data_IF_898990195336
#
_entry.id   IF_898990195336
#
_cell.length_a   1.000
_cell.length_b   1.000
_cell.length_c   1.000
_cell.angle_alpha   90.00
_cell.angle_beta   90.00
_cell.angle_gamma   90.00
#
_symmetry.space_group_name_H-M   'P 1'
#
loop_
_entity.id
_entity.type
_entity.pdbx_description
1 polymer ?
#
# COMPACT_ATOMS: atom_id res chain seq x y z
N UNK A 1 10.69 -2.51 9.39
CA UNK A 1 10.53 -2.23 7.72
C UNK A 1 9.55 -0.93 7.38
N UNK A 2 9.81 0.18 7.94
CA UNK A 2 8.66 1.02 7.35
C UNK A 2 8.66 1.43 5.81
N UNK A 3 9.65 0.56 5.16
CA UNK A 3 9.92 1.18 3.60
C UNK A 3 8.89 0.33 3.14
N UNK A 4 7.40 -0.49 3.10
CA UNK A 4 6.21 -0.57 2.28
C UNK A 4 5.32 0.51 2.84
N UNK A 5 4.92 0.88 3.64
CA UNK A 5 4.16 1.78 4.26
C UNK A 5 4.83 3.32 3.88
N UNK A 6 5.89 3.48 3.81
CA UNK A 6 6.67 4.55 3.56
C UNK A 6 6.33 4.80 1.87
N UNK A 7 6.83 3.34 1.26
CA UNK A 7 6.36 3.79 0.08
C UNK A 7 5.13 3.74 -0.79
N UNK A 8 3.93 3.47 0.09
CA UNK A 8 2.54 3.64 -0.27
C UNK A 8 2.13 5.33 -0.11
N UNK A 9 2.84 5.54 1.24
CA UNK A 9 2.55 7.18 1.18
C UNK A 9 3.38 8.06 0.39
N UNK A 10 4.87 7.99 0.04
CA UNK A 10 5.30 8.43 -0.96
C UNK A 10 4.48 8.53 -2.95
N UNK A 11 4.35 7.64 -2.72
CA UNK A 11 3.48 7.47 -3.98
C UNK A 11 1.96 7.72 -3.85
N UNK A 12 1.03 8.12 -2.89
CA UNK A 12 -0.16 8.81 -2.46
C UNK A 12 0.55 9.90 -2.77
N UNK A 13 1.52 10.62 -1.75
CA UNK A 13 2.08 12.52 -1.98
C UNK A 13 2.32 12.65 -3.20
N UNK A 14 2.60 11.67 -3.79
CA UNK A 14 2.69 11.98 -5.34
C UNK A 14 1.91 12.67 -5.88
N UNK A 15 0.73 11.45 -6.85
CA UNK A 15 -0.60 11.46 -6.90
C UNK A 15 -1.50 12.65 -6.28
N UNK A 16 -1.59 12.97 -5.28
CA UNK A 16 -2.12 14.17 -4.43
C UNK A 16 -1.34 15.41 -4.83
N UNK A 17 -0.12 15.46 -4.78
CA UNK A 17 0.52 17.01 -5.35
C UNK A 17 0.18 17.28 -6.16
N UNK A 18 -0.67 17.15 -7.37
CA UNK A 18 -1.20 17.83 -8.71
C UNK A 18 -3.09 18.26 -8.61
N UNK A 19 -3.40 17.68 -7.76
CA UNK A 19 -4.61 18.18 -6.54
C UNK A 19 -4.46 18.95 -6.04
N UNK A 20 -5.36 20.52 -6.54
CA UNK A 20 -5.01 21.60 -5.38
C UNK A 20 -5.80 21.53 -4.27
N UNK A 21 -7.08 20.92 -4.24
CA UNK A 21 -7.87 20.74 -3.35
C UNK A 21 -8.50 19.51 -3.49
N UNK A 22 -9.54 18.95 -2.25
CA UNK A 22 -10.40 17.53 -3.08
C UNK A 22 -11.81 18.78 -2.39
N UNK A 23 -13.02 18.55 -3.26
CA UNK A 23 -14.44 19.43 -3.13
C UNK A 23 -15.32 18.66 -1.91
N UNK A 24 -14.98 17.59 -1.30
CA UNK A 24 -15.56 16.57 -0.34
C UNK A 24 -14.85 15.48 0.37
N UNK A 25 -15.58 15.34 1.22
CA UNK A 25 -14.55 14.05 2.09
C UNK A 25 -14.54 13.03 1.29
N UNK A 26 -16.17 12.54 0.82
CA UNK A 26 -16.39 11.54 -0.15
C UNK A 26 -15.75 11.63 -1.41
N UNK A 27 -15.09 12.67 -1.84
CA UNK A 27 -13.85 12.75 -3.07
C UNK A 27 -12.56 12.07 -2.37
N UNK A 28 -12.39 12.73 -1.57
CA UNK A 28 -10.88 11.95 -0.71
C UNK A 28 -10.59 10.94 -0.65
N UNK A 29 -12.01 9.84 -0.08
CA UNK A 29 -12.13 8.70 0.42
C UNK A 29 -12.13 7.94 -0.91
N UNK A 30 -12.75 8.22 -1.85
CA UNK A 30 -12.54 7.80 -3.08
C UNK A 30 -11.32 7.65 -3.74
N UNK A 31 -10.54 9.10 -3.97
CA UNK A 31 -8.85 9.36 -4.26
C UNK A 31 -8.45 7.92 -3.63
N UNK A 32 -8.19 7.78 -2.33
CA UNK A 32 -7.44 7.23 -1.63
C UNK A 32 -7.92 5.44 -1.62
N UNK A 33 -9.45 5.32 -2.02
CA UNK A 33 -9.51 3.78 -2.45
C UNK A 33 -8.59 3.29 -3.58
N UNK A 34 -8.98 4.32 -4.83
CA UNK A 34 -8.63 4.19 -5.97
C UNK A 34 -7.06 3.59 -6.25
N UNK A 35 -6.12 5.02 -4.98
CA UNK A 35 -4.93 4.64 -4.83
C UNK A 35 -3.96 3.60 -3.73
N UNK A 36 -4.87 3.05 -2.93
CA UNK A 36 -4.87 1.18 -2.75
C UNK A 36 -5.19 -0.18 -3.69
N UNK A 37 -6.40 0.64 -3.85
CA UNK A 37 -6.89 -1.01 -4.93
C UNK A 37 -5.75 -0.97 -5.99
N UNK A 38 -4.78 -0.02 -6.89
CA UNK A 38 -4.02 0.39 -7.43
C UNK A 38 -2.33 -0.15 -7.15
N UNK A 39 -2.71 -0.11 -5.59
CA UNK A 39 -1.10 -0.47 -4.93
C UNK A 39 -1.15 -1.99 -4.97
N UNK A 40 -2.37 -2.25 -4.30
CA UNK A 40 -2.62 -3.92 -3.94
C UNK A 40 -2.72 -4.77 -5.26
N UNK A 41 -3.24 -4.42 -6.04
CA UNK A 41 -3.34 -4.96 -7.50
C UNK A 41 -1.80 -5.07 -8.00
N UNK A 42 -0.99 -4.33 -8.27
CA UNK A 42 0.35 -4.36 -8.47
C UNK A 42 1.22 -5.12 -7.88
N UNK A 43 1.23 -5.64 -6.17
CA UNK A 43 1.50 -5.92 -5.45
C UNK A 43 1.35 -7.23 -4.78
N UNK A 44 0.21 -7.69 -4.86
CA UNK A 44 -0.69 -9.02 -5.16
C UNK A 44 -0.05 -10.22 -4.33
N UNK A 45 1.16 -10.60 -5.70
CA UNK A 45 1.38 -11.78 -5.68
C UNK A 45 3.06 -11.84 -5.72
N UNK A 46 3.43 -10.37 -4.82
CA UNK A 46 4.79 -10.23 -4.27
C UNK A 46 5.01 -10.33 -2.82
N UNK A 47 5.86 -10.83 -2.53
CA UNK A 47 6.00 -11.11 -0.92
C UNK A 47 6.97 -10.02 -0.78
N UNK A 48 7.93 -9.21 -0.11
CA UNK A 48 8.44 -8.80 0.27
C UNK A 48 9.99 -10.02 0.87
N UNK A 49 11.07 -9.47 0.04
CA UNK A 49 12.36 -10.60 0.25
C UNK A 49 12.18 -11.01 1.92
N UNK A 50 12.91 -9.98 2.35
CA UNK A 50 12.79 -10.30 4.31
C UNK A 50 11.42 -11.15 4.81
N UNK A 51 9.98 -10.66 4.21
CA UNK A 51 9.00 -11.51 4.45
C UNK A 51 8.95 -12.81 3.79
N UNK A 52 9.13 -12.79 2.95
CA UNK A 52 9.18 -14.42 2.33
C UNK A 52 10.31 -15.58 3.17
N UNK A 53 11.48 -14.93 3.89
CA UNK A 53 12.49 -15.58 4.09
C UNK A 53 12.11 -16.14 5.38
N UNK A 54 11.36 -15.89 5.77
CA UNK A 54 10.36 -16.07 7.26
C UNK A 54 9.04 -16.51 7.33
N UNK A 55 8.44 -16.89 6.20
CA UNK A 55 7.30 -17.32 5.86
C UNK A 55 7.58 -18.86 6.43
N UNK A 56 8.30 -19.91 5.57
CA UNK A 56 8.12 -20.95 6.56
C UNK A 56 8.19 -21.35 7.84
N UNK A 57 9.29 -20.16 8.97
CA UNK A 57 8.66 -19.99 10.30
C UNK A 57 7.62 -19.64 10.64
N UNK A 58 6.94 -18.44 10.46
CA UNK A 58 5.93 -18.39 10.55
C UNK A 58 4.88 -19.21 10.56
N UNK A 59 4.52 -19.57 9.31
CA UNK A 59 3.70 -21.03 8.87
C UNK A 59 3.75 -21.97 9.71
N UNK A 60 4.83 -22.49 10.63
CA UNK A 60 5.58 -23.62 11.72
C UNK A 60 4.73 -22.97 13.13
N UNK A 61 4.45 -22.56 13.07
CA UNK A 61 4.13 -21.66 14.56
C UNK A 61 2.30 -21.92 14.62
N UNK A 62 1.52 -21.62 13.51
CA UNK A 62 0.30 -22.40 13.39
C UNK A 62 -0.22 -23.12 12.92
N UNK A 63 0.42 -24.45 12.25
CA UNK A 63 0.31 -25.83 12.53
C UNK A 63 0.34 -26.42 13.89
#
# INVERSE_FOLDING_TARGET
STNMIESINNMIKRKTKPKSEFPTEESLDNFLGVQAIGYNDRNANRSHKGFGQVTDTLESYFD
#
